data_IF_266778583706
#
_entry.id   IF_266778583706
#
_cell.length_a   1.000
_cell.length_b   1.000
_cell.length_c   1.000
_cell.angle_alpha   90.00
_cell.angle_beta   90.00
_cell.angle_gamma   90.00
#
_symmetry.space_group_name_H-M   'P 1'
#
loop_
_entity.id
_entity.type
_entity.pdbx_description
1 polymer ?
#
# COMPACT_ATOMS: atom_id res chain seq x y z
N UNK A 1 39.76 1.26 -22.67
CA UNK A 1 38.45 1.45 -21.67
C UNK A 1 37.69 0.31 -22.29
N UNK A 2 37.77 -0.41 -20.95
CA UNK A 2 36.42 -1.39 -20.99
C UNK A 2 35.15 -1.06 -21.29
N UNK A 3 34.42 -1.73 -22.19
CA UNK A 3 33.14 -1.11 -21.97
C UNK A 3 32.11 -1.54 -20.39
N UNK A 4 31.65 -0.76 -20.34
CA UNK A 4 30.82 -0.96 -19.08
C UNK A 4 29.92 -1.86 -19.34
N UNK A 5 29.96 -2.69 -18.22
CA UNK A 5 29.15 -3.44 -17.99
C UNK A 5 27.84 -3.85 -18.82
N UNK A 6 27.09 -4.20 -19.42
CA UNK A 6 26.12 -4.31 -19.99
C UNK A 6 24.62 -3.97 -18.53
N UNK A 7 25.15 -4.92 -17.98
CA UNK A 7 24.31 -5.37 -16.83
C UNK A 7 24.40 -3.57 -16.21
N UNK A 8 25.11 -3.15 -15.69
CA UNK A 8 25.82 -1.98 -15.42
C UNK A 8 24.85 -1.25 -15.52
N UNK A 9 24.84 -1.03 -17.09
CA UNK A 9 24.46 0.34 -17.97
C UNK A 9 23.15 -0.02 -17.70
N UNK A 10 22.31 -1.18 -17.98
CA UNK A 10 20.86 -1.09 -17.46
C UNK A 10 20.45 -0.89 -16.01
N UNK A 11 21.57 -1.19 -15.39
CA UNK A 11 21.10 -0.47 -13.55
C UNK A 11 21.13 0.87 -13.82
N UNK A 12 22.00 1.51 -14.48
CA UNK A 12 22.03 2.92 -14.33
C UNK A 12 20.76 3.68 -15.24
N UNK A 13 20.44 3.24 -16.53
CA UNK A 13 19.22 3.65 -17.06
C UNK A 13 17.81 3.45 -16.34
N UNK A 14 17.76 2.29 -15.75
CA UNK A 14 16.55 2.54 -14.86
C UNK A 14 16.44 3.27 -13.46
N UNK A 15 17.84 3.55 -12.91
CA UNK A 15 17.94 4.54 -12.01
C UNK A 15 18.02 5.92 -11.93
N UNK A 16 18.08 6.22 -13.97
CA UNK A 16 17.30 7.39 -14.14
C UNK A 16 16.46 7.41 -14.76
N UNK A 17 15.25 6.56 -15.01
CA UNK A 17 14.05 6.54 -15.35
C UNK A 17 13.29 6.71 -13.69
N UNK A 18 14.02 6.28 -12.77
CA UNK A 18 13.23 6.44 -11.46
C UNK A 18 13.74 7.49 -10.53
N UNK A 19 14.17 8.77 -11.37
CA UNK A 19 14.51 9.85 -10.96
C UNK A 19 15.37 10.01 -10.20
N UNK A 20 16.57 8.66 -9.68
CA UNK A 20 17.40 8.95 -8.40
C UNK A 20 18.55 9.12 -8.91
N UNK A 21 18.95 9.32 -10.70
CA UNK A 21 20.23 9.71 -11.29
C UNK A 21 20.05 10.39 -12.40
N UNK A 22 21.21 11.07 -12.88
CA UNK A 22 21.30 12.16 -14.41
C UNK A 22 22.67 11.84 -15.06
N UNK A 23 22.62 11.32 -16.20
CA UNK A 23 24.19 11.23 -16.67
C UNK A 23 24.28 12.25 -17.15
N UNK A 24 25.27 13.39 -16.74
CA UNK A 24 26.04 14.16 -17.25
C UNK A 24 27.47 14.15 -17.91
N UNK A 25 27.73 15.40 -18.38
CA UNK A 25 29.12 14.95 -19.50
C UNK A 25 30.30 15.14 -18.61
N UNK A 26 29.93 14.83 -17.34
CA UNK A 26 31.02 15.03 -16.46
C UNK A 26 30.97 13.50 -15.17
N UNK A 27 29.67 12.67 -15.97
CA UNK A 27 29.47 11.13 -15.22
C UNK A 27 28.51 11.23 -14.81
N UNK A 28 27.96 11.17 -13.79
CA UNK A 28 26.66 10.64 -12.81
C UNK A 28 26.73 11.20 -11.76
N UNK A 29 25.18 12.11 -11.75
CA UNK A 29 24.93 13.14 -10.75
C UNK A 29 23.93 12.98 -10.19
N UNK A 30 23.26 13.50 -8.83
CA UNK A 30 22.09 13.51 -8.13
C UNK A 30 21.10 14.46 -9.03
N UNK A 31 19.86 14.34 -9.77
CA UNK A 31 18.76 15.01 -10.45
C UNK A 31 18.71 16.54 -9.39
N UNK A 32 18.56 16.92 -9.89
CA UNK A 32 18.20 18.85 -9.41
C UNK A 32 16.53 18.68 -8.90
N UNK A 33 15.67 17.89 -9.58
CA UNK A 33 14.35 18.14 -9.39
C UNK A 33 14.14 17.38 -7.85
N UNK A 34 13.21 17.70 -7.06
CA UNK A 34 12.38 17.41 -5.90
C UNK A 34 12.13 16.34 -5.77
N UNK A 35 11.77 15.16 -5.47
CA UNK A 35 10.94 13.88 -4.94
C UNK A 35 9.66 14.70 -4.09
N UNK A 36 8.36 14.46 -4.10
CA UNK A 36 7.25 14.74 -3.66
C UNK A 36 6.89 14.88 -1.99
N UNK A 37 8.24 13.59 -2.16
CA UNK A 37 7.57 12.76 -0.71
C UNK A 37 8.96 11.87 -0.04
N UNK A 38 9.29 11.62 1.04
CA UNK A 38 10.00 10.63 1.85
C UNK A 38 9.64 9.28 1.07
N UNK A 39 8.15 8.66 0.72
CA UNK A 39 7.56 7.82 0.28
C UNK A 39 7.91 7.59 -1.11
N UNK A 40 8.22 8.05 -2.04
CA UNK A 40 8.39 8.70 -3.52
C UNK A 40 9.53 8.10 -3.63
N UNK A 41 11.02 8.73 -2.59
CA UNK A 41 12.44 7.99 -2.67
C UNK A 41 12.06 6.91 -2.65
N UNK A 42 11.35 6.35 -1.38
CA UNK A 42 11.33 4.46 -0.70
C UNK A 42 10.97 3.95 -1.96
N UNK A 43 9.73 4.27 -2.71
CA UNK A 43 9.19 3.33 -3.64
C UNK A 43 10.56 3.30 -4.69
N UNK A 44 10.83 4.51 -5.11
CA UNK A 44 11.93 4.50 -6.76
C UNK A 44 13.31 3.46 -6.22
N UNK A 45 13.73 3.77 -4.85
CA UNK A 45 15.19 3.05 -4.33
C UNK A 45 14.37 1.53 -4.42
N UNK A 46 13.37 1.30 -3.86
CA UNK A 46 12.89 -0.18 -3.84
C UNK A 46 12.56 -1.12 -4.97
N UNK A 47 12.35 0.03 -5.88
CA UNK A 47 11.52 -0.45 -7.58
C UNK A 47 13.30 -0.52 -7.93
N UNK A 48 13.94 -0.15 -7.79
CA UNK A 48 15.40 -0.33 -8.88
C UNK A 48 16.22 -1.67 -7.91
N UNK A 49 15.56 -1.61 -6.56
CA UNK A 49 16.09 -3.06 -5.65
C UNK A 49 15.59 -3.65 -6.04
N UNK A 50 13.99 -4.64 -6.48
CA UNK A 50 13.39 -5.54 -6.76
C UNK A 50 13.70 -5.69 -8.38
N UNK A 51 13.83 -4.55 -9.27
CA UNK A 51 14.66 -5.06 -10.62
C UNK A 51 16.09 -5.70 -10.62
N UNK A 52 16.70 -5.61 -9.70
CA UNK A 52 18.21 -5.92 -9.76
C UNK A 52 18.64 -6.79 -8.67
N UNK A 53 17.25 -7.15 -8.10
CA UNK A 53 17.38 -7.89 -6.76
C UNK A 53 18.51 -7.96 -5.96
N UNK A 54 18.36 -6.63 -5.26
CA UNK A 54 19.44 -6.61 -4.06
C UNK A 54 18.29 -5.71 -3.29
N UNK A 55 19.32 -6.08 -1.64
CA UNK A 55 18.31 -5.38 -0.50
C UNK A 55 18.68 -3.93 -0.14
N UNK A 56 18.02 -3.12 0.05
CA UNK A 56 18.54 -2.34 0.84
C UNK A 56 17.77 -1.97 2.85
N UNK A 57 18.53 -1.56 3.25
CA UNK A 57 18.39 -1.31 4.87
C UNK A 57 18.45 1.06 4.21
N UNK A 58 17.36 1.05 5.13
CA UNK A 58 16.81 2.58 5.12
C UNK A 58 17.83 3.42 6.49
N UNK A 59 18.29 4.36 6.96
CA UNK A 59 18.83 4.95 7.88
C UNK A 59 18.33 5.93 7.66
N UNK A 60 17.79 6.64 8.95
CA UNK A 60 17.40 8.05 9.47
C UNK A 60 17.90 8.56 10.02
N UNK A 61 18.17 10.09 9.84
CA UNK A 61 19.08 11.17 11.20
C UNK A 61 18.81 12.30 10.81
N UNK A 62 17.97 12.88 11.55
CA UNK A 62 17.59 14.04 11.36
C UNK A 62 16.60 14.25 10.03
N UNK A 63 17.14 15.34 8.85
CA UNK A 63 16.64 15.70 8.17
C UNK A 63 17.08 14.73 6.75
N UNK A 64 18.13 13.82 7.10
CA UNK A 64 18.70 12.94 5.91
C UNK A 64 17.92 11.79 6.40
N UNK A 65 17.96 11.11 4.96
CA UNK A 65 17.77 10.15 4.72
C UNK A 65 18.66 9.52 3.83
N UNK A 66 19.01 7.76 4.17
CA UNK A 66 19.84 7.46 3.66
C UNK A 66 19.25 5.67 2.84
N UNK A 67 19.36 5.49 1.85
CA UNK A 67 19.24 4.35 1.70
C UNK A 67 20.88 3.31 1.20
N UNK A 68 20.86 1.92 2.17
CA UNK A 68 22.57 1.73 1.94
C UNK A 68 22.11 0.01 1.41
N UNK A 69 23.02 0.10 0.82
CA UNK A 69 22.90 -1.45 0.10
C UNK A 69 22.92 -2.58 1.50
N UNK A 70 22.04 -3.95 1.62
CA UNK A 70 21.84 -4.30 2.88
C UNK A 70 22.76 -5.40 2.72
N UNK A 71 23.28 -5.93 1.44
CA UNK A 71 23.54 -7.56 0.96
C UNK A 71 24.84 -7.30 1.67
N UNK A 72 26.00 -6.45 1.78
CA UNK A 72 27.20 -6.42 2.62
C UNK A 72 27.53 -4.94 3.43
N UNK A 73 28.25 -5.04 4.55
CA UNK A 73 28.16 -4.18 5.50
C UNK A 73 29.14 -2.87 4.61
N UNK A 74 29.61 -3.71 3.51
CA UNK A 74 31.30 -2.49 2.88
C UNK A 74 30.88 -2.31 1.32
N UNK A 75 29.29 -2.57 1.33
CA UNK A 75 28.92 -2.66 0.03
C UNK A 75 29.08 -0.58 -0.15
N UNK A 76 29.30 -0.30 -1.34
CA UNK A 76 29.61 1.31 -1.35
C UNK A 76 28.19 2.10 -2.38
N UNK A 77 26.96 0.87 -2.49
CA UNK A 77 26.27 1.75 -2.80
C UNK A 77 25.16 2.21 -1.72
N UNK A 78 24.91 3.49 -2.20
CA UNK A 78 23.99 4.29 -1.51
C UNK A 78 23.13 5.30 -1.91
N UNK A 79 21.97 5.59 -1.33
CA UNK A 79 21.38 6.90 -2.20
C UNK A 79 20.84 7.90 -1.01
N UNK A 80 21.50 9.16 -0.95
CA UNK A 80 21.31 9.80 -0.23
C UNK A 80 20.20 11.14 -0.19
N UNK A 81 18.78 11.36 0.28
CA UNK A 81 18.14 12.62 0.21
C UNK A 81 18.14 13.52 1.59
N UNK A 82 17.88 14.78 1.50
CA UNK A 82 17.35 15.72 2.69
C UNK A 82 16.18 16.02 2.60
N UNK A 83 15.50 15.65 3.41
CA UNK A 83 13.81 16.02 3.67
C UNK A 83 14.20 18.29 3.85
N UNK A 84 13.22 18.09 2.83
CA UNK A 84 12.99 19.97 2.98
C UNK A 84 11.62 20.32 3.94
N UNK A 85 12.24 21.28 4.73
CA UNK A 85 10.48 21.61 5.56
C UNK A 85 9.00 21.58 4.99
N UNK A 86 8.75 21.71 3.54
CA UNK A 86 7.80 21.48 3.12
C UNK A 86 7.39 20.23 2.39
N UNK A 87 8.78 18.77 3.24
CA UNK A 87 8.34 17.37 3.05
C UNK A 87 8.62 16.79 2.14
N UNK A 88 9.22 17.34 0.73
CA UNK A 88 9.88 16.94 -0.44
C UNK A 88 11.14 16.72 0.08
N UNK A 89 12.11 15.56 -0.74
CA UNK A 89 12.82 15.28 -0.48
C UNK A 89 13.74 16.10 -1.59
N UNK A 90 14.92 16.49 -1.44
CA UNK A 90 16.43 17.51 -2.19
C UNK A 90 17.31 15.75 -2.20
N UNK A 91 17.62 14.96 -3.50
CA UNK A 91 18.82 14.02 -3.32
C UNK A 91 19.90 14.58 -3.60
N UNK A 92 20.77 14.14 -2.37
CA UNK A 92 22.08 14.99 -2.26
C UNK A 92 23.56 14.45 -2.75
N UNK A 93 23.36 13.35 -2.67
CA UNK A 93 24.65 12.32 -2.98
C UNK A 93 24.03 10.91 -3.40
N UNK A 94 24.37 10.37 -4.39
CA UNK A 94 23.84 8.94 -4.50
C UNK A 94 25.63 8.04 -5.31
N UNK A 95 25.36 7.15 -5.17
CA UNK A 95 26.93 5.65 -5.40
C UNK A 95 25.98 4.67 -5.71
N UNK A 96 26.19 4.52 -7.19
CA UNK A 96 25.43 3.11 -7.62
C UNK A 96 26.23 2.00 -8.27
N UNK A 97 27.33 2.43 -7.87
CA UNK A 97 28.64 0.77 -7.53
C UNK A 97 27.87 0.04 -6.48
N UNK A 98 28.00 -1.25 -6.71
CA UNK A 98 28.07 -2.54 -5.97
C UNK A 98 29.27 -2.96 -5.89
N UNK A 99 30.00 -3.25 -4.66
CA UNK A 99 31.35 -4.36 -4.87
C UNK A 99 30.84 -6.06 -4.84
N UNK A 100 30.07 -6.00 -5.38
CA UNK A 100 29.33 -7.97 -5.26
C UNK A 100 28.47 -8.54 -6.79
N UNK A 101 28.29 -9.12 -7.15
CA UNK A 101 27.05 -9.16 -7.69
C UNK A 101 25.81 -8.78 -7.41
N UNK A 102 24.52 -8.65 -8.63
CA UNK A 102 23.51 -8.34 -7.82
C UNK A 102 22.75 -9.20 -8.22
N UNK A 103 21.40 -9.59 -7.42
CA UNK A 103 21.01 -10.92 -7.13
C UNK A 103 20.94 -11.68 -6.07
N UNK A 104 20.34 -12.57 -5.69
CA UNK A 104 19.81 -13.13 -4.87
C UNK A 104 20.68 -14.53 -5.14
N UNK A 105 20.82 -15.00 -6.46
CA UNK A 105 21.86 -15.94 -6.65
C UNK A 105 22.78 -15.89 -6.61
N UNK A 106 23.77 -16.31 -6.21
CA UNK A 106 25.22 -16.23 -6.65
C UNK A 106 26.00 -15.36 -4.98
N UNK A 107 24.96 -14.93 -4.15
CA UNK A 107 26.06 -14.01 -2.96
C UNK A 107 26.55 -15.32 -1.92
N UNK A 108 27.79 -15.03 -1.85
CA UNK A 108 28.55 -15.79 -0.99
C UNK A 108 27.66 -15.71 0.48
N UNK A 109 28.38 -17.24 0.87
CA UNK A 109 27.15 -17.76 2.48
C UNK A 109 27.38 -16.94 3.34
N UNK A 110 27.76 -15.63 3.69
CA UNK A 110 28.59 -15.01 4.47
C UNK A 110 27.53 -13.68 4.20
N UNK A 111 26.83 -13.65 3.43
CA UNK A 111 26.10 -12.42 2.66
C UNK A 111 25.35 -12.32 3.57
N UNK A 112 24.41 -11.47 3.83
CA UNK A 112 23.47 -11.08 5.29
C UNK A 112 22.00 -10.94 4.56
N UNK A 113 22.27 -11.26 2.92
CA UNK A 113 21.55 -11.25 1.86
C UNK A 113 20.97 -13.17 1.60
N UNK A 114 21.00 -13.76 2.34
CA UNK A 114 20.53 -15.15 1.66
C UNK A 114 18.74 -15.12 2.12
N UNK A 115 18.60 -14.43 2.21
CA UNK A 115 16.92 -14.46 2.61
C UNK A 115 16.25 -12.99 2.20
N UNK A 116 15.55 -12.37 1.36
CA UNK A 116 14.77 -11.05 1.17
C UNK A 116 14.10 -11.06 2.31
N UNK A 117 13.86 -9.82 2.97
CA UNK A 117 12.97 -8.75 4.09
C UNK A 117 11.92 -9.12 3.50
N UNK A 118 10.63 -9.53 4.50
CA UNK A 118 9.28 -9.24 4.13
C UNK A 118 8.78 -7.91 3.23
N UNK A 119 9.24 -7.23 3.72
CA UNK A 119 9.34 -5.55 3.37
C UNK A 119 9.60 -5.43 1.68
N UNK A 120 10.69 -6.21 1.23
CA UNK A 120 11.05 -6.38 -0.22
C UNK A 120 9.87 -7.13 -0.71
N UNK A 121 9.54 -8.01 -0.19
CA UNK A 121 8.78 -9.41 -0.73
C UNK A 121 7.25 -8.47 -1.32
N UNK A 122 7.15 -8.18 -0.09
CA UNK A 122 5.66 -7.19 0.12
C UNK A 122 5.56 -6.35 -0.85
N UNK A 123 6.67 -5.34 -1.67
CA UNK A 123 7.00 -4.38 -2.22
C UNK A 123 6.58 -5.41 -3.59
N UNK A 124 7.17 -6.25 -4.34
CA UNK A 124 7.16 -7.16 -5.23
C UNK A 124 5.99 -7.47 -5.43
N UNK A 125 5.13 -7.89 -4.21
CA UNK A 125 3.58 -8.40 -5.01
C UNK A 125 3.13 -7.08 -5.19
N UNK A 126 2.93 -6.16 -3.99
CA UNK A 126 2.23 -4.74 -4.68
C UNK A 126 2.80 -4.63 -6.08
N UNK A 127 3.78 -4.16 -6.31
CA UNK A 127 4.52 -3.71 -7.77
C UNK A 127 3.98 -4.51 -8.88
N UNK A 128 3.78 -5.80 -8.55
CA UNK A 128 2.96 -6.79 -9.75
C UNK A 128 1.61 -6.88 -9.85
N UNK A 129 1.12 -5.39 -8.93
CA UNK A 129 -0.37 -5.75 -8.62
C UNK A 129 -1.26 -6.75 -8.15
N UNK A 130 -0.41 -7.75 -7.50
CA UNK A 130 -0.64 -8.95 -7.35
C UNK A 130 -1.87 -8.91 -5.96
N UNK A 131 -3.28 -9.42 -6.14
CA UNK A 131 -4.57 -9.10 -5.57
C UNK A 131 -3.99 -10.49 -4.43
N UNK A 132 -3.46 -9.82 -3.47
CA UNK A 132 -2.51 -9.83 -1.84
C UNK A 132 -3.97 -11.23 -1.37
N UNK A 133 -5.28 -10.57 -1.55
CA UNK A 133 -5.65 -10.67 -0.44
C UNK A 133 -6.52 -12.19 -0.89
N UNK A 134 -6.71 -12.58 -2.41
CA UNK A 134 -7.13 -13.60 -2.85
C UNK A 134 -6.35 -14.24 -3.51
N UNK A 135 -5.42 -14.04 -3.21
CA UNK A 135 -4.04 -15.10 -3.92
C UNK A 135 -3.57 -16.28 -3.05
N UNK A 136 -4.13 -17.17 -3.79
CA UNK A 136 -2.97 -18.45 -3.07
C UNK A 136 -1.80 -18.31 -2.54
N UNK A 137 -1.64 -19.40 -1.75
CA UNK A 137 0.00 -19.25 -0.87
C UNK A 137 0.81 -19.78 -2.24
N UNK A 138 0.51 -20.69 -3.04
CA UNK A 138 1.66 -21.13 -4.26
C UNK A 138 1.41 -19.78 -5.38
N UNK A 139 0.33 -19.02 -5.74
CA UNK A 139 0.48 -18.13 -6.95
C UNK A 139 1.47 -16.78 -5.86
N UNK A 140 1.35 -16.25 -4.49
CA UNK A 140 2.38 -15.97 -3.75
C UNK A 140 4.01 -16.34 -4.17
N UNK A 141 4.20 -17.99 -4.19
CA UNK A 141 5.45 -18.53 -4.20
C UNK A 141 5.62 -18.67 -5.98
N UNK A 142 5.02 -18.53 -6.66
CA UNK A 142 5.13 -18.73 -7.87
C UNK A 142 5.55 -16.82 -8.20
N UNK A 143 5.01 -16.15 -8.12
CA UNK A 143 5.39 -14.85 -8.29
C UNK A 143 7.17 -14.91 -7.77
N UNK A 144 7.14 -14.88 -6.00
CA UNK A 144 8.36 -14.77 -5.68
C UNK A 144 9.34 -15.67 -6.20
N UNK A 145 9.35 -16.69 -6.29
CA UNK A 145 10.02 -17.96 -7.47
C UNK A 145 10.24 -17.01 -8.92
N UNK A 146 9.51 -16.12 -9.06
CA UNK A 146 9.74 -15.70 -10.94
C UNK A 146 10.53 -14.39 -10.30
N UNK A 147 10.46 -13.42 -9.50
CA UNK A 147 10.49 -12.26 -9.33
C UNK A 147 12.27 -11.91 -8.88
N UNK A 148 12.35 -13.48 -8.07
CA UNK A 148 13.53 -13.40 -7.44
C UNK A 148 14.85 -14.63 -7.31
N UNK A 149 13.78 -15.43 -8.53
CA UNK A 149 14.67 -16.92 -8.05
C UNK A 149 14.35 -17.65 -6.79
N UNK A 150 14.17 -17.08 -5.99
CA UNK A 150 14.41 -17.69 -4.49
C UNK A 150 13.06 -18.56 -4.01
N UNK A 151 13.02 -19.66 -3.67
CA UNK A 151 12.27 -20.58 -3.03
C UNK A 151 11.64 -19.82 -1.49
N UNK A 152 10.76 -19.38 -0.95
CA UNK A 152 9.80 -19.26 -0.01
C UNK A 152 9.03 -19.85 0.36
N UNK A 153 9.08 -20.74 1.66
CA UNK A 153 8.35 -21.07 2.32
C UNK A 153 6.92 -20.61 2.75
N UNK A 154 6.11 -21.66 2.43
CA UNK A 154 4.54 -21.65 2.75
C UNK A 154 4.50 -20.75 4.03
N UNK A 155 5.09 -20.81 5.06
CA UNK A 155 5.28 -20.21 6.38
C UNK A 155 5.19 -18.84 6.22
N UNK A 156 5.97 -18.48 5.61
CA UNK A 156 6.76 -17.23 5.03
C UNK A 156 5.92 -16.85 4.33
N UNK A 157 5.11 -16.88 3.43
CA UNK A 157 4.10 -16.60 2.38
C UNK A 157 3.13 -16.42 3.17
N UNK A 158 2.56 -16.35 4.08
CA UNK A 158 1.66 -16.50 5.37
C UNK A 158 1.91 -14.98 6.04
N UNK A 159 2.86 -15.34 6.56
CA UNK A 159 3.83 -14.19 7.75
C UNK A 159 3.81 -12.98 6.64
N UNK A 160 3.81 -12.66 5.20
CA UNK A 160 3.92 -11.72 4.16
C UNK A 160 2.94 -11.26 3.75
N UNK A 161 1.64 -12.18 3.56
CA UNK A 161 0.51 -12.08 3.27
C UNK A 161 -0.61 -11.21 4.74
N UNK A 162 0.05 -11.67 6.22
CA UNK A 162 -0.65 -10.92 6.98
C UNK A 162 0.41 -9.74 7.14
N UNK A 163 1.14 -9.45 7.11
CA UNK A 163 2.11 -8.43 6.62
C UNK A 163 1.48 -7.57 6.03
N UNK A 164 0.66 -7.68 4.89
CA UNK A 164 -0.01 -7.12 3.87
C UNK A 164 -1.39 -6.51 4.36
N UNK A 165 -1.98 -6.95 4.62
CA UNK A 165 -2.91 -6.87 5.27
C UNK A 165 -3.09 -6.59 6.50
N UNK A 166 -2.23 -6.33 7.52
CA UNK A 166 -1.79 -5.60 8.68
C UNK A 166 -1.25 -3.84 8.31
N UNK A 167 -1.35 -3.74 7.42
CA UNK A 167 -1.02 -2.22 7.25
C UNK A 167 0.38 -1.70 7.60
N UNK A 168 0.65 -2.60 8.88
CA UNK A 168 1.80 -2.24 9.49
C UNK A 168 3.07 -2.03 8.77
N UNK A 169 3.50 -2.38 7.55
CA UNK A 169 3.94 -1.51 6.54
C UNK A 169 4.68 -0.05 6.25
N UNK A 170 3.42 0.81 6.64
CA UNK A 170 3.79 2.09 7.55
C UNK A 170 3.10 2.95 5.93
N UNK A 171 2.34 3.92 5.90
CA UNK A 171 1.89 4.49 5.05
C UNK A 171 1.87 4.45 3.87
N UNK A 172 2.88 3.75 3.04
CA UNK A 172 2.19 4.00 1.65
C UNK A 172 1.07 2.73 0.92
N UNK A 173 0.50 2.05 1.83
CA UNK A 173 -0.64 1.18 0.90
C UNK A 173 -1.98 1.94 0.55
N UNK A 174 -2.27 2.87 1.25
CA UNK A 174 -2.96 4.05 0.13
C UNK A 174 -2.55 4.70 -0.43
N UNK A 175 -1.67 5.14 -1.15
CA UNK A 175 -1.27 5.91 -2.19
C UNK A 175 -0.67 5.41 -3.79
N UNK A 176 -1.12 4.09 -3.76
CA UNK A 176 -1.08 3.15 -5.31
C UNK A 176 -2.39 3.86 -5.97
N UNK A 177 -3.19 4.49 -6.52
CA UNK A 177 -3.54 4.18 -7.79
C UNK A 177 -2.68 4.22 -8.71
N UNK A 178 -2.86 3.06 -10.17
CA UNK A 178 -2.04 3.00 -10.82
C UNK A 178 -1.97 4.34 -11.37
N UNK A 179 -0.64 5.12 -12.12
CA UNK A 179 -0.22 6.27 -13.02
C UNK A 179 -1.46 6.59 -13.74
N UNK A 180 -1.15 8.78 -13.76
CA UNK A 180 -0.35 9.21 -14.67
C UNK A 180 -0.05 10.12 -13.60
N UNK A 181 1.08 11.20 -14.31
CA UNK A 181 1.51 12.56 -13.98
C UNK A 181 0.67 13.51 -13.94
N UNK A 182 0.52 13.97 -12.55
CA UNK A 182 -0.13 15.10 -12.24
C UNK A 182 -1.60 14.72 -12.12
N UNK A 183 -1.95 15.37 -10.71
CA UNK A 183 -2.97 16.20 -10.31
C UNK A 183 -3.09 16.69 -9.04
N UNK A 184 -3.04 18.02 -8.14
CA UNK A 184 -2.74 18.23 -6.94
C UNK A 184 -4.09 18.10 -5.93
N UNK A 185 -3.80 16.84 -4.84
CA UNK A 185 -5.15 17.17 -3.75
C UNK A 185 -4.45 17.23 -2.49
N UNK A 186 -5.37 18.04 -1.74
CA UNK A 186 -5.04 18.75 -0.85
C UNK A 186 -4.64 18.34 0.59
N UNK A 187 -4.29 18.85 1.70
CA UNK A 187 -2.93 18.46 2.87
C UNK A 187 -4.30 18.26 3.83
N UNK A 188 -4.07 16.96 4.66
CA UNK A 188 -4.93 17.12 6.22
C UNK A 188 -4.06 17.89 7.13
N UNK A 189 -4.99 18.29 8.36
CA UNK A 189 -4.15 19.10 9.49
C UNK A 189 -3.93 18.36 10.38
N UNK A 190 -2.78 19.51 10.51
CA UNK A 190 -2.00 19.11 11.75
C UNK A 190 -2.40 18.40 13.20
N UNK A 191 -1.81 17.59 13.64
CA UNK A 191 -2.18 17.24 15.56
C UNK A 191 -2.32 16.08 15.73
N UNK A 192 -0.56 15.08 15.94
CA UNK A 192 -1.12 13.86 17.04
C UNK A 192 0.96 13.68 17.09
N UNK A 193 1.25 13.64 18.38
CA UNK A 193 1.88 13.06 19.18
C UNK A 193 2.87 11.80 18.45
N UNK A 194 3.53 11.65 17.72
CA UNK A 194 4.55 10.81 17.58
C UNK A 194 5.31 10.06 18.15
N UNK A 195 5.33 9.24 19.41
CA UNK A 195 6.04 9.06 19.76
C UNK A 195 7.30 8.14 19.45
N UNK A 196 8.33 8.11 19.86
CA UNK A 196 9.53 7.38 19.30
C UNK A 196 9.56 5.93 19.11
N UNK A 197 9.54 5.40 17.91
CA UNK A 197 9.52 3.89 17.53
C UNK A 197 10.89 3.70 17.64
N UNK A 198 11.87 3.18 17.80
CA UNK A 198 13.84 3.26 17.96
C UNK A 198 13.35 1.70 16.70
N UNK A 199 13.72 1.87 16.18
CA UNK A 199 13.53 0.17 14.96
C UNK A 199 14.92 -0.44 14.85
N UNK A 200 15.68 -0.35 16.52
CA UNK A 200 16.73 -0.95 16.20
C UNK A 200 16.68 -2.88 16.08
N UNK A 201 16.46 -3.40 15.10
CA UNK A 201 17.03 -4.61 15.00
C UNK A 201 18.57 -5.33 14.59
N UNK A 202 19.41 -4.65 15.30
CA UNK A 202 20.67 -5.49 15.29
C UNK A 202 20.66 -5.76 16.63
N UNK A 203 20.72 -7.26 17.37
CA UNK A 203 21.57 -7.76 18.19
C UNK A 203 21.26 -9.39 18.75
N UNK A 204 22.12 -10.17 17.98
CA UNK A 204 22.84 -11.71 17.70
C UNK A 204 22.84 -11.90 19.14
N UNK A 205 22.62 -11.04 20.04
CA UNK A 205 23.60 -11.36 21.60
C UNK A 205 22.01 -10.50 22.95
N UNK A 206 21.19 -11.00 22.77
CA UNK A 206 20.05 -10.38 23.84
C UNK A 206 20.64 -11.37 25.16
N UNK A 207 20.84 -10.91 26.16
CA UNK A 207 21.21 -11.59 27.65
C UNK A 207 19.58 -12.41 27.94
N UNK A 208 19.70 -13.20 28.25
CA UNK A 208 18.50 -14.05 28.92
C UNK A 208 17.72 -13.20 29.83
N UNK A 209 16.25 -13.10 29.51
CA UNK A 209 15.44 -11.77 30.11
C UNK A 209 15.60 -12.22 31.59
N UNK A 210 15.74 -11.40 32.16
CA UNK A 210 15.60 -11.27 33.89
C UNK A 210 14.40 -11.46 34.32
N UNK A 211 14.15 -12.04 35.68
CA UNK A 211 12.47 -12.63 35.84
C UNK A 211 11.81 -10.73 35.77
N UNK A 212 11.88 -10.40 35.94
CA UNK A 212 11.66 -8.88 36.32
C UNK A 212 11.18 -8.43 34.54
N UNK A 213 12.19 -8.80 34.04
CA UNK A 213 11.38 -8.42 32.61
C UNK A 213 10.98 -9.28 31.82
N UNK A 214 11.28 -10.92 32.00
CA UNK A 214 9.88 -11.47 31.68
C UNK A 214 8.33 -11.28 32.04
N UNK A 215 8.75 -10.96 33.67
CA UNK A 215 6.94 -10.31 34.14
C UNK A 215 6.33 -9.10 33.34
N UNK A 216 7.93 -8.11 33.27
CA UNK A 216 7.17 -6.92 32.75
C UNK A 216 6.71 -7.35 30.80
N UNK A 217 7.43 -7.85 30.41
CA UNK A 217 6.80 -8.59 28.55
C UNK A 217 5.69 -8.71 28.74
N UNK A 218 5.17 -9.93 30.11
CA UNK A 218 4.00 -10.73 30.18
C UNK A 218 2.99 -9.52 30.44
N UNK A 219 3.02 -8.64 31.02
CA UNK A 219 2.10 -7.78 31.57
C UNK A 219 2.20 -6.99 29.97
N UNK A 220 2.91 -6.39 29.44
CA UNK A 220 2.92 -5.82 28.02
C UNK A 220 2.20 -7.00 26.91
N UNK A 221 2.32 -7.77 26.79
CA UNK A 221 1.75 -8.38 26.61
C UNK A 221 0.22 -8.93 26.23
N UNK A 222 -0.26 -9.28 28.01
CA UNK A 222 -1.31 -8.94 28.15
C UNK A 222 -2.31 -7.44 28.11
N UNK A 223 -1.84 -6.70 27.66
CA UNK A 223 -2.55 -4.92 28.15
C UNK A 223 -2.69 -5.24 26.35
N UNK A 224 -1.66 -5.78 25.24
CA UNK A 224 -1.64 -5.85 23.82
C UNK A 224 -3.13 -6.81 23.55
N UNK A 225 -3.18 -7.81 24.46
CA UNK A 225 -4.45 -9.00 24.30
C UNK A 225 -5.89 -8.11 24.38
N UNK A 226 -5.19 -7.59 26.22
CA UNK A 226 -7.08 -7.26 25.76
C UNK A 226 -7.28 -5.56 25.37
N UNK A 227 -6.23 -4.70 24.97
CA UNK A 227 -6.56 -3.99 23.28
C UNK A 227 -7.20 -4.27 22.30
N UNK A 228 -6.60 -5.57 21.56
CA UNK A 228 -6.96 -6.08 20.83
C UNK A 228 -8.49 -6.50 20.94
N UNK A 229 -8.31 -7.38 22.17
CA UNK A 229 -10.25 -7.37 22.73
C UNK A 229 -11.28 -6.60 22.66
N UNK A 230 -10.53 -5.43 23.10
CA UNK A 230 -11.94 -4.27 22.95
C UNK A 230 -12.07 -4.14 21.90
N UNK A 231 -11.06 -3.69 21.08
CA UNK A 231 -10.95 -3.23 19.45
C UNK A 231 -12.34 -4.46 19.03
N UNK A 232 -11.92 -6.13 19.22
CA UNK A 232 -12.71 -7.19 18.46
C UNK A 232 -14.16 -7.10 18.76
N UNK A 233 -14.32 -6.35 19.93
CA UNK A 233 -15.74 -6.69 20.38
C UNK A 233 -16.14 -4.96 19.98
N UNK A 234 -15.80 -3.90 19.51
CA UNK A 234 -15.92 -2.93 19.03
C UNK A 234 -16.13 -2.85 17.48
N UNK A 235 -15.70 -3.27 16.88
CA UNK A 235 -15.75 -3.92 15.57
C UNK A 235 -17.12 -4.92 15.74
N UNK A 236 -17.31 -6.25 16.59
CA UNK A 236 -18.70 -7.13 16.11
C UNK A 236 -19.79 -6.19 16.71
N UNK A 237 -19.86 -5.25 17.53
CA UNK A 237 -20.75 -4.53 17.55
C UNK A 237 -21.21 -3.17 16.82
N UNK A 238 -20.15 -3.06 16.10
CA UNK A 238 -20.12 -1.69 14.61
C UNK A 238 -21.14 -3.04 13.70
N UNK A 239 -20.41 -4.05 13.70
CA UNK A 239 -20.91 -4.81 12.56
C UNK A 239 -22.79 -5.50 12.88
N UNK A 240 -23.00 -5.52 13.98
CA UNK A 240 -24.73 -6.08 14.54
C UNK A 240 -25.29 -4.27 14.20
N UNK A 241 -24.61 -3.29 14.51
CA UNK A 241 -25.33 -1.92 14.18
C UNK A 241 -25.45 -1.65 12.56
N UNK A 242 -24.87 -1.89 11.81
CA UNK A 242 -24.42 -1.82 10.54
C UNK A 242 -25.90 -3.13 10.06
N UNK A 243 -25.49 -4.33 10.25
CA UNK A 243 -26.77 -4.99 9.86
C UNK A 243 -28.17 -4.66 10.25
N UNK A 244 -28.44 -3.68 11.46
CA UNK A 244 -29.86 -3.50 11.45
C UNK A 244 -29.92 -2.80 10.78
N UNK A 245 -28.66 -1.34 10.84
CA UNK A 245 -29.38 -0.52 9.57
C UNK A 245 -29.65 -0.79 7.72
N UNK A 246 -28.58 -2.08 7.85
CA UNK A 246 -29.19 -2.27 6.66
C UNK A 246 -30.05 -3.26 6.55
N UNK A 247 -31.11 -3.56 7.05
CA UNK A 247 -32.24 -4.09 7.21
C UNK A 247 -33.15 -3.47 7.19
N UNK A 248 -33.61 -2.20 8.42
CA UNK A 248 -33.85 -0.93 8.06
C UNK A 248 -34.10 -0.28 6.83
N UNK A 249 -32.93 -0.52 6.44
CA UNK A 249 -32.61 0.66 5.18
C UNK A 249 -33.26 -0.63 3.59
N UNK A 250 -33.70 -1.90 3.68
CA UNK A 250 -34.23 -2.97 2.97
C UNK A 250 -35.68 -2.42 3.20
N UNK A 251 -36.23 -2.08 4.46
CA UNK A 251 -37.90 -2.06 4.98
C UNK A 251 -38.18 -0.87 4.12
N UNK A 252 -37.63 0.03 4.55
CA UNK A 252 -37.90 1.74 4.28
C UNK A 252 -38.24 1.38 2.84
N UNK A 253 -36.85 1.00 2.12
CA UNK A 253 -36.58 0.91 0.60
C UNK A 253 -38.30 0.03 0.02
N UNK A 254 -38.73 -1.06 0.72
CA UNK A 254 -39.90 -1.90 0.07
C UNK A 254 -41.10 -0.86 0.36
N UNK A 255 -41.04 -0.17 2.01
CA UNK A 255 -42.35 0.71 1.95
C UNK A 255 -42.45 2.04 0.78
N UNK A 256 -41.57 2.43 0.44
CA UNK A 256 -41.14 3.35 -0.19
C UNK A 256 -41.63 2.71 -1.79
N UNK A 257 -41.54 1.63 -2.24
CA UNK A 257 -41.64 1.05 -3.56
C UNK A 257 -43.19 0.77 -3.60
N UNK A 258 -43.70 -0.22 -2.63
CA UNK A 258 -45.15 0.05 -2.24
C UNK A 258 -45.90 1.15 -2.45
N UNK A 259 -45.18 2.19 -1.63
CA UNK A 259 -46.05 3.61 -1.76
C UNK A 259 -46.12 4.44 -2.97
N UNK A 260 -45.11 3.69 -3.90
CA UNK A 260 -44.95 4.45 -5.36
C UNK A 260 -46.39 3.50 -6.18
N UNK A 261 -46.05 2.24 -5.73
CA UNK A 261 -47.11 1.40 -6.72
C UNK A 261 -48.69 1.80 -6.73
N UNK A 262 -49.00 1.97 -4.88
CA UNK A 262 -50.24 2.38 -4.63
C UNK A 262 -50.77 3.79 -5.45
N UNK A 263 -49.62 4.22 -5.64
CA UNK A 263 -50.23 6.12 -5.99
C UNK A 263 -50.58 6.42 -7.49
N UNK A 264 -49.36 4.76 -8.25
CA UNK A 264 -50.00 4.51 -9.31
C UNK A 264 -51.04 3.83 -9.87
N UNK A 265 -51.74 3.17 -9.04
CA UNK A 265 -53.16 2.66 -8.51
C UNK A 265 -53.88 3.58 -8.53
N UNK A 266 -53.90 4.68 -7.41
CA UNK A 266 -54.57 5.69 -7.45
C UNK A 266 -54.57 6.68 -8.47
N UNK A 267 -53.78 7.19 -9.44
CA UNK A 267 -53.69 7.83 -10.54
C UNK A 267 -54.60 7.25 -11.60
N UNK A 268 -54.15 5.66 -12.18
CA UNK A 268 -54.71 4.77 -13.17
C UNK A 268 -56.69 5.02 -12.66
N UNK A 269 -56.85 5.02 -11.35
CA UNK A 269 -58.52 4.72 -10.94
C UNK A 269 -58.91 6.21 -10.77
N UNK A 270 -58.42 6.78 -10.56
CA UNK A 270 -58.70 9.02 -10.70
C UNK A 270 -59.07 8.92 -12.47
N UNK A 271 -57.50 8.38 -13.48
CA UNK A 271 -58.24 8.40 -14.57
C UNK A 271 -59.16 7.85 -15.26
N UNK A 272 -59.48 6.58 -14.68
CA UNK A 272 -60.85 5.80 -15.20
C UNK A 272 -62.22 6.45 -14.46
N UNK A 273 -62.25 6.89 -13.50
CA UNK A 273 -63.04 7.78 -12.76
C UNK A 273 -63.55 9.17 -13.85
N UNK A 274 -62.33 10.28 -14.44
CA UNK A 274 -62.67 11.04 -14.99
C UNK A 274 -62.90 10.76 -16.55
N UNK A 275 -62.74 9.77 -17.21
CA UNK A 275 -63.27 8.88 -18.31
C UNK A 275 -64.07 8.10 -18.09
N UNK A 276 -65.36 8.37 -16.76
CA UNK A 276 -66.12 7.56 -16.83
C UNK A 276 -67.30 9.14 -17.00
N UNK A 277 -67.16 9.55 -15.73
CA UNK A 277 -67.77 10.86 -15.79
C UNK A 277 -67.62 11.72 -17.32
N UNK A 278 -66.84 11.65 -18.30
CA UNK A 278 -66.82 12.58 -19.08
C UNK A 278 -67.77 11.80 -20.08
N UNK A 279 -67.47 10.35 -20.06
CA UNK A 279 -68.35 9.79 -21.08
C UNK A 279 -70.13 9.70 -20.38
N UNK A 280 -70.28 9.02 -19.20
CA UNK A 280 -71.57 9.86 -18.49
C UNK A 280 -72.17 11.03 -18.86
N UNK A 281 -70.86 12.30 -19.38
CA UNK A 281 -71.60 13.91 -19.14
C UNK A 281 -72.17 13.76 -21.03
N UNK A 282 -72.09 12.66 -21.61
CA UNK A 282 -72.22 12.74 -23.59
C UNK A 282 -71.63 13.12 -23.96
N UNK A 283 -70.15 13.18 -24.04
CA UNK A 283 -68.50 13.84 -24.55
C UNK A 283 -68.38 12.55 -25.32
N UNK A 284 -68.09 11.99 -26.43
CA UNK A 284 -67.48 10.99 -27.60
C UNK A 284 -66.46 10.39 -27.12
N UNK A 285 -66.28 9.22 -27.19
CA UNK A 285 -65.16 8.69 -26.63
C UNK A 285 -63.49 9.58 -27.17
N UNK A 286 -63.40 9.42 -28.64
CA UNK A 286 -63.01 10.04 -29.14
C UNK A 286 -62.53 11.55 -29.12
N UNK A 287 -63.39 12.14 -28.24
CA UNK A 287 -62.93 13.66 -27.37
C UNK A 287 -62.59 13.24 -25.84
N UNK A 288 -62.78 12.32 -25.74
CA UNK A 288 -62.73 12.29 -23.94
C UNK A 288 -60.86 11.85 -24.30
N UNK A 289 -60.35 10.79 -25.32
CA UNK A 289 -58.55 10.53 -25.01
C UNK A 289 -58.41 11.88 -25.49
N UNK A 290 -58.57 13.24 -26.03
CA UNK A 290 -57.87 14.48 -25.96
C UNK A 290 -57.63 15.22 -25.31
N UNK A 291 -58.97 15.22 -24.16
CA UNK A 291 -58.96 15.86 -23.13
C UNK A 291 -58.60 15.24 -21.82
N UNK A 292 -57.48 13.96 -21.90
CA UNK A 292 -56.71 13.35 -20.63
C UNK A 292 -56.17 12.84 -21.51
#
# INVERSE_FOLDING_TARGET
>A
MAAPDAEFERFLDTAESLGLAVRTSSGLACPTNLLDSKGDMADSIMQLAVQHRFQVRQRHSGSTLSYLCKSFPECPFFVRGKLTKSGQVKLTKSNFTHNHALGVQKLPKNARNSMLCTKTLAQSVLAADIDYVNATASQLQDHLRTAFATEVSTSRVYSLKKALESGVLGNDVHRFPKLPKFTPVKRPLEGEDMADVDDDDDDDYRPLPTEVEREKDELKRQDREHRWEMDSRRMRMQEITNMRLDDEAKVTRRVLELEASVAEVQAKLAHAKARHALVQAGISADEVLLLL
#
